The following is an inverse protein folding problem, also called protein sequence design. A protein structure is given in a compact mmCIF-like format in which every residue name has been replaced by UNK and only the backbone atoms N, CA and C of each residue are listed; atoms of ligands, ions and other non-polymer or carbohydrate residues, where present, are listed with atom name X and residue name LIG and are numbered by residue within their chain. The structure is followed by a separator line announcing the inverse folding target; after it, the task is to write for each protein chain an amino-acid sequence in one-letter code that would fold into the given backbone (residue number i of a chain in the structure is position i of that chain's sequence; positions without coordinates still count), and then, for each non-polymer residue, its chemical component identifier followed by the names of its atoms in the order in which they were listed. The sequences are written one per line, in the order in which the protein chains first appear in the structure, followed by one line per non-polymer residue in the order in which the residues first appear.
data_IF_621503636797
#
_entry.id   IF_621503636797
#
_cell.length_a   1.000
_cell.length_b   1.000
_cell.length_c   1.000
_cell.angle_alpha   90.00
_cell.angle_beta   90.00
_cell.angle_gamma   90.00
#
_symmetry.space_group_name_H-M   'P 1'
#
loop_
_entity.id
_entity.type
_entity.pdbx_description
1 polymer ?
#
# COMPACT_ATOMS: atom_id res chain seq x y z
N UNK A 1 -3.32 -28.72 -4.26
CA UNK A 1 -2.73 -27.34 -3.93
C UNK A 1 -2.99 -26.71 -3.27
N UNK A 2 -2.14 -25.90 -2.32
CA UNK A 2 -2.95 -24.51 -0.92
C UNK A 2 -3.32 -23.81 -1.76
N UNK A 3 -5.04 -23.07 -1.47
CA UNK A 3 -5.16 -22.05 -1.78
C UNK A 3 -4.73 -20.80 -1.04
N UNK A 4 -4.97 -19.82 -1.99
CA UNK A 4 -4.81 -18.91 -1.10
C UNK A 4 -6.33 -17.90 -0.82
N UNK A 5 -6.38 -17.58 0.70
CA UNK A 5 -7.11 -17.32 0.95
C UNK A 5 -7.05 -15.61 1.04
N UNK A 6 -7.81 -14.82 0.79
CA UNK A 6 -7.87 -13.66 1.42
C UNK A 6 -8.64 -12.79 1.82
N UNK A 7 -8.07 -12.54 2.85
CA UNK A 7 -9.29 -11.31 4.14
C UNK A 7 -9.14 -10.03 4.40
N UNK A 8 -9.51 -9.40 2.97
CA UNK A 8 -9.21 -7.83 2.98
C UNK A 8 -10.66 -7.46 3.31
N UNK A 9 -10.15 -6.68 4.35
CA UNK A 9 -11.69 -5.56 4.36
C UNK A 9 -11.15 -3.88 4.68
N UNK A 10 -12.28 -2.95 4.05
CA UNK A 10 -12.53 -1.94 4.13
C UNK A 10 -12.17 -1.26 5.63
N UNK A 11 -11.82 -0.24 6.47
CA UNK A 11 -11.48 0.02 7.79
C UNK A 11 -12.43 1.15 7.84
N UNK A 12 -12.82 1.85 9.25
CA UNK A 12 -13.19 2.74 9.59
C UNK A 12 -12.07 4.05 9.50
N UNK A 13 -11.00 3.86 9.26
CA UNK A 13 -10.04 4.56 9.13
C UNK A 13 -9.54 5.02 7.73
N UNK A 14 -10.28 3.91 6.51
CA UNK A 14 -10.22 4.32 5.19
C UNK A 14 -10.89 5.15 5.27
N UNK A 15 -12.72 5.31 5.62
CA UNK A 15 -13.47 5.64 5.30
C UNK A 15 -13.06 7.35 6.03
N UNK A 16 -12.44 7.70 6.87
CA UNK A 16 -12.15 8.67 7.40
C UNK A 16 -10.96 9.50 6.92
N UNK A 17 -10.32 8.55 6.27
CA UNK A 17 -9.14 9.22 5.49
C UNK A 17 -9.68 9.73 4.30
N UNK A 18 -10.66 8.89 3.48
CA UNK A 18 -11.35 9.47 2.70
C UNK A 18 -12.02 10.54 2.68
N UNK A 19 -12.89 10.69 3.46
CA UNK A 19 -13.64 12.06 3.81
C UNK A 19 -13.05 13.00 4.56
N UNK A 20 -11.50 12.98 5.00
CA UNK A 20 -10.86 14.19 5.61
C UNK A 20 -9.96 14.53 4.22
N UNK A 21 -9.99 13.63 3.16
CA UNK A 21 -9.11 13.96 2.18
C UNK A 21 -10.09 14.77 1.29
N UNK A 22 -11.44 14.22 0.98
CA UNK A 22 -12.13 15.31 -0.04
C UNK A 22 -12.76 16.75 1.16
N UNK A 23 -12.70 16.91 2.20
CA UNK A 23 -13.30 18.15 2.90
C UNK A 23 -12.02 18.73 2.66
N UNK A 24 -11.06 18.69 2.77
CA UNK A 24 -9.42 19.44 2.85
C UNK A 24 -9.64 19.79 1.26
N UNK A 25 -9.73 19.16 0.31
CA UNK A 25 -9.71 19.01 -1.37
C UNK A 25 -10.61 20.20 -1.19
N UNK A 26 -12.21 20.25 -0.77
CA UNK A 26 -13.38 21.06 -1.10
C UNK A 26 -12.87 22.26 -0.13
N UNK A 27 -12.20 22.27 0.68
CA UNK A 27 -12.12 23.88 1.53
C UNK A 27 -11.17 24.60 0.67
N UNK A 28 -10.08 23.61 -0.55
CA UNK A 28 -8.66 24.34 -0.50
C UNK A 28 -9.33 24.94 -2.65
N UNK A 29 -10.22 24.20 -3.05
CA UNK A 29 -10.60 24.69 -4.00
C UNK A 29 -11.91 25.41 -4.00
N UNK A 30 -12.32 25.54 -3.13
CA UNK A 30 -13.48 26.83 -2.66
C UNK A 30 -12.77 28.31 -2.32
N UNK A 31 -11.39 28.30 -1.39
CA UNK A 31 -10.65 28.93 -1.14
C UNK A 31 -9.83 30.04 -2.72
N UNK A 32 -9.61 28.47 -3.61
CA UNK A 32 -8.62 29.11 -4.58
C UNK A 32 -10.06 29.58 -5.75
N UNK A 33 -11.41 29.32 -5.47
CA UNK A 33 -12.35 29.43 -6.55
C UNK A 33 -12.18 28.79 -8.21
N UNK A 34 -10.91 27.67 -7.76
CA UNK A 34 -10.88 26.46 -8.93
C UNK A 34 -12.09 25.39 -9.04
N UNK A 35 -12.84 25.79 -8.27
CA UNK A 35 -14.23 24.75 -8.04
C UNK A 35 -15.09 24.27 -7.04
N UNK A 36 -15.58 23.71 -7.15
CA UNK A 36 -16.71 22.84 -5.64
C UNK A 36 -16.27 21.28 -5.51
N UNK A 37 -16.26 20.36 -4.51
CA UNK A 37 -16.43 19.07 -4.51
C UNK A 37 -17.64 18.41 -3.78
N UNK A 38 -18.51 17.98 -4.23
CA UNK A 38 -19.62 16.93 -3.46
C UNK A 38 -19.00 16.06 -3.10
N UNK A 39 -19.04 15.54 -1.56
CA UNK A 39 -18.70 14.51 -1.23
C UNK A 39 -20.37 13.82 -1.21
N UNK A 40 -20.27 12.61 -1.43
CA UNK A 40 -21.15 11.49 -1.72
C UNK A 40 -21.61 11.48 0.04
N UNK A 41 -23.03 11.05 0.21
CA UNK A 41 -23.79 11.04 1.41
C UNK A 41 -22.83 9.74 2.20
N UNK A 42 -22.74 8.37 1.24
CA UNK A 42 -22.10 7.15 2.08
C UNK A 42 -20.91 7.83 2.45
N UNK A 43 -19.79 8.72 2.19
CA UNK A 43 -19.19 8.84 2.72
C UNK A 43 -19.00 9.73 3.71
N UNK A 44 -20.01 10.36 3.75
CA UNK A 44 -20.75 11.31 4.96
C UNK A 44 -21.09 10.29 6.07
N UNK A 45 -21.95 9.51 5.84
CA UNK A 45 -22.12 8.62 7.08
C UNK A 45 -21.33 8.12 7.85
N UNK A 46 -21.97 7.65 8.91
CA UNK A 46 -20.91 7.35 10.39
C UNK A 46 -20.96 5.33 10.19
N UNK A 47 -21.90 4.96 9.60
CA UNK A 47 -22.01 3.65 9.25
C UNK A 47 -20.90 2.79 8.33
N UNK A 48 -20.68 1.51 8.56
CA UNK A 48 -19.65 0.54 8.14
C UNK A 48 -19.84 0.25 6.70
N UNK A 49 -20.79 1.00 6.30
CA UNK A 49 -21.15 0.34 4.83
C UNK A 49 -20.18 1.11 3.83
N UNK A 50 -20.00 0.01 2.68
CA UNK A 50 -19.54 0.36 1.59
C UNK A 50 -20.27 0.30 0.23
N UNK A 51 -19.90 1.27 -0.20
CA UNK A 51 -20.94 0.76 -1.86
C UNK A 51 -20.14 -0.61 -2.98
N UNK A 52 -21.26 -1.16 -3.36
CA UNK A 52 -20.53 -1.91 -4.52
C UNK A 52 -19.80 -1.62 -5.34
N UNK A 53 -19.09 -0.36 -5.92
CA UNK A 53 -18.48 0.03 -6.62
C UNK A 53 -17.18 0.00 -5.95
N UNK A 54 -17.00 0.21 -4.85
CA UNK A 54 -16.09 0.50 -4.12
C UNK A 54 -15.31 -0.55 -3.92
N UNK A 55 -14.00 -1.06 -5.10
CA UNK A 55 -13.25 -2.09 -5.16
C UNK A 55 -11.64 -1.82 -5.09
N UNK A 56 -11.02 -2.84 -4.54
CA UNK A 56 -9.24 -2.61 -4.74
C UNK A 56 -8.81 -2.63 -6.49
N UNK A 57 -7.57 -1.90 -5.95
CA UNK A 57 -6.84 -1.39 -6.81
C UNK A 57 -6.15 -2.68 -8.04
N UNK A 58 -6.36 -3.83 -6.98
CA UNK A 58 -5.74 -5.46 -7.76
C UNK A 58 -3.87 -5.35 -7.71
N UNK A 59 -3.49 -4.29 -6.51
CA UNK A 59 -2.13 -4.01 -6.32
C UNK A 59 -1.84 -4.31 -5.40
N UNK A 60 -1.16 -5.89 -5.15
CA UNK A 60 -1.49 -6.40 -3.87
C UNK A 60 0.32 -6.56 -3.21
N UNK A 61 0.36 -5.87 -2.22
CA UNK A 61 1.33 -4.99 -1.56
C UNK A 61 1.82 -5.81 -0.16
N UNK A 62 3.33 -5.47 0.56
CA UNK A 62 3.30 -6.05 2.13
C UNK A 62 3.11 -6.73 2.60
N UNK A 63 3.05 -8.17 1.64
CA UNK A 63 2.78 -9.45 2.40
C UNK A 63 4.09 -9.61 3.12
N UNK A 64 5.51 -9.54 2.41
CA UNK A 64 6.16 -9.50 3.42
C UNK A 64 7.62 -8.99 3.02
N UNK A 65 6.33 -7.42 4.13
CA UNK A 65 7.03 -5.96 4.03
C UNK A 65 8.80 -6.27 4.64
N UNK A 66 9.57 -4.97 4.12
CA UNK A 66 10.74 -4.96 4.78
C UNK A 66 10.51 -3.94 5.91
N UNK A 67 11.57 -4.67 7.05
CA UNK A 67 11.86 -4.27 8.21
C UNK A 67 13.25 -4.32 8.50
N UNK A 68 13.89 -3.05 9.29
CA UNK A 68 15.21 -3.30 10.17
C UNK A 68 15.03 -3.95 11.28
N UNK A 69 13.93 -4.10 12.15
CA UNK A 69 13.32 -5.04 12.91
C UNK A 69 12.68 -6.42 12.50
N UNK A 70 13.04 -7.55 12.75
CA UNK A 70 12.53 -8.78 12.51
C UNK A 70 11.36 -9.41 12.79
N UNK A 71 10.96 -8.53 14.07
CA UNK A 71 9.61 -8.51 14.61
C UNK A 71 8.60 -8.00 14.11
N UNK A 72 9.02 -7.05 12.76
CA UNK A 72 7.89 -6.03 12.40
C UNK A 72 7.81 -6.29 10.25
N UNK A 73 8.90 -7.10 10.19
CA UNK A 73 8.67 -7.16 8.83
C UNK A 73 9.65 -8.77 8.51
N UNK A 74 9.26 -9.27 7.44
CA UNK A 74 9.88 -10.54 6.92
C UNK A 74 11.41 -10.39 6.26
N UNK A 75 11.68 -9.21 5.73
CA UNK A 75 12.77 -9.21 4.88
C UNK A 75 13.54 -7.50 5.37
N UNK A 76 15.06 -7.42 5.09
CA UNK A 76 15.63 -6.55 5.40
C UNK A 76 15.68 -5.62 4.43
N UNK A 77 16.50 -4.21 4.22
CA UNK A 77 16.61 -3.36 3.76
C UNK A 77 16.99 -4.08 2.15
N UNK A 78 17.81 -4.92 2.58
CA UNK A 78 18.21 -5.75 1.14
C UNK A 78 18.07 -6.87 0.11
N UNK A 79 16.19 -6.86 0.85
CA UNK A 79 15.09 -7.78 0.56
C UNK A 79 15.39 -8.98 0.93
N UNK A 80 16.69 -9.18 1.96
CA UNK A 80 16.28 -10.79 2.25
C UNK A 80 16.32 -11.38 3.29
N UNK A 81 15.11 -12.09 3.64
CA UNK A 81 14.37 -12.84 4.61
C UNK A 81 15.52 -13.06 6.28
N UNK A 82 14.99 -12.44 7.15
CA UNK A 82 15.15 -12.37 7.79
C UNK A 82 15.73 -14.05 8.68
N UNK A 83 17.01 -14.17 9.05
CA UNK A 83 16.98 -15.67 9.70
C UNK A 83 17.51 -16.66 8.93
N UNK A 84 17.76 -16.19 7.14
CA UNK A 84 17.88 -17.18 6.31
C UNK A 84 19.40 -16.26 5.73
N UNK A 85 20.22 -17.17 5.32
CA UNK A 85 21.56 -16.88 4.68
C UNK A 85 21.03 -16.42 3.46
N UNK A 86 20.17 -16.96 2.24
CA UNK A 86 20.34 -17.53 0.94
C UNK A 86 19.20 -17.17 0.38
N UNK A 87 18.12 -16.77 1.25
CA UNK A 87 17.13 -16.47 0.70
C UNK A 87 16.42 -15.16 0.69
N UNK A 88 16.18 -14.33 -0.76
CA UNK A 88 15.54 -13.10 -0.83
C UNK A 88 14.20 -12.85 -2.08
N UNK A 89 13.68 -11.51 -1.47
CA UNK A 89 12.03 -11.48 -2.23
C UNK A 89 12.53 -10.33 -3.63
N UNK A 90 12.12 -10.82 -4.30
CA UNK A 90 12.02 -9.34 -5.17
C UNK A 90 10.48 -9.24 -4.98
N UNK A 91 9.96 -8.05 -5.12
CA UNK A 91 8.60 -7.76 -5.99
C UNK A 91 7.72 -6.59 -4.85
N UNK A 92 6.85 -6.89 -4.95
CA UNK A 92 5.94 -5.64 -4.39
C UNK A 92 5.26 -6.21 -3.35
N UNK A 93 5.79 -7.30 -2.58
CA UNK A 93 5.49 -8.03 -1.64
C UNK A 93 6.71 -7.27 0.11
N UNK A 94 7.75 -6.80 -0.91
CA UNK A 94 8.74 -6.32 0.39
C UNK A 94 8.25 -5.10 0.59
N UNK A 95 7.25 -4.17 0.10
CA UNK A 95 7.23 -2.78 0.64
C UNK A 95 6.36 -2.51 1.85
N UNK A 96 7.06 -1.61 2.82
CA UNK A 96 6.45 -1.24 4.07
C UNK A 96 5.68 -0.63 4.18
N UNK A 97 5.08 0.40 2.89
CA UNK A 97 4.13 1.40 2.27
C UNK A 97 3.63 0.81 1.49
N UNK A 98 2.29 1.33 1.09
CA UNK A 98 1.86 1.69 -0.15
C UNK A 98 1.48 2.97 0.03
N UNK A 99 0.84 3.61 -1.23
CA UNK A 99 -0.03 4.58 -1.72
C UNK A 99 -0.81 4.92 -3.29
N UNK A 100 -1.46 5.67 -4.27
CA UNK A 100 -2.46 5.44 -4.81
C UNK A 100 -2.02 5.27 -5.95
N UNK A 101 -0.26 5.76 -6.11
CA UNK A 101 0.52 5.23 -7.44
C UNK A 101 0.97 3.61 -7.59
N UNK A 102 0.54 3.64 -9.19
CA UNK A 102 0.95 2.23 -9.23
C UNK A 102 2.08 1.64 -8.91
N UNK A 103 2.51 0.44 -8.57
CA UNK A 103 3.97 0.09 -7.62
C UNK A 103 4.78 -0.55 -8.68
N UNK A 104 4.63 -0.41 -9.99
CA UNK A 104 5.58 -1.28 -10.87
C UNK A 104 7.05 -0.22 -10.91
N UNK A 105 7.00 0.52 -11.17
CA UNK A 105 8.40 1.86 -11.45
C UNK A 105 9.40 1.10 -9.93
N UNK A 106 8.55 1.32 -8.92
CA UNK A 106 9.53 1.21 -7.63
C UNK A 106 9.80 -0.50 -7.59
N UNK A 107 8.59 -1.25 -7.78
CA UNK A 107 8.89 -2.68 -7.88
C UNK A 107 10.49 -3.22 -8.97
N UNK A 108 10.40 -2.59 -10.07
CA UNK A 108 11.75 -2.55 -10.98
C UNK A 108 12.69 -1.75 -10.13
N UNK A 109 12.56 -0.70 -9.80
CA UNK A 109 13.89 -0.15 -9.09
C UNK A 109 14.43 -1.07 -7.71
N UNK A 110 13.82 -1.21 -7.06
CA UNK A 110 14.15 -2.66 -5.83
C UNK A 110 14.36 -3.74 -6.50
N UNK A 111 13.83 -4.48 -7.64
CA UNK A 111 14.33 -5.52 -7.95
C UNK A 111 16.27 -5.58 -8.90
N UNK A 112 16.32 -4.41 -9.38
CA UNK A 112 17.55 -3.79 -9.70
C UNK A 112 18.38 -3.57 -8.46
N UNK A 113 17.96 -2.74 -7.37
CA UNK A 113 18.75 -2.75 -6.24
C UNK A 113 19.20 -4.01 -5.40
N UNK A 114 18.01 -5.11 -5.99
CA UNK A 114 18.39 -6.52 -5.38
C UNK A 114 19.34 -7.23 -6.10
N UNK A 115 19.65 -7.03 -7.78
CA UNK A 115 20.03 -7.52 -8.47
C UNK A 115 22.06 -7.10 -7.92
N UNK A 116 21.54 -6.04 -7.98
CA UNK A 116 23.40 -5.43 -7.98
C UNK A 116 23.42 -5.98 -6.06
N UNK A 117 23.12 -5.83 -5.37
CA UNK A 117 23.50 -6.21 -4.07
C UNK A 117 23.66 -7.59 -4.13
N UNK A 118 23.12 -8.86 -4.74
CA UNK A 118 22.79 -9.97 -5.21
C UNK A 118 24.97 -10.23 -6.30
N UNK A 119 25.08 -9.50 -6.86
CA UNK A 119 26.46 -9.42 -7.34
C UNK A 119 27.72 -9.16 -6.47
N UNK A 120 27.32 -8.20 -5.42
CA UNK A 120 28.71 -7.96 -5.05
C UNK A 120 28.82 -9.10 -3.66
N UNK A 121 27.63 -9.61 -3.33
CA UNK A 121 27.52 -10.35 -1.84
C UNK A 121 28.10 -12.06 -2.10
N UNK A 122 28.00 -12.32 -3.95
CA UNK A 122 28.61 -13.62 -4.00
C UNK A 122 29.95 -14.22 -3.52
#
# INVERSE_FOLDING_TARGET
MPRARLDWQLTELDKRSMRTFYQVLGREMGRTGTGRVQIRDWLLSDDRTWPSFVSGGWHHMGTTRMSADPKQGVVDANCKVHGLANLYIGGAGVYPTAGAANPTLTLVALSLKLADHLKTSA
#
